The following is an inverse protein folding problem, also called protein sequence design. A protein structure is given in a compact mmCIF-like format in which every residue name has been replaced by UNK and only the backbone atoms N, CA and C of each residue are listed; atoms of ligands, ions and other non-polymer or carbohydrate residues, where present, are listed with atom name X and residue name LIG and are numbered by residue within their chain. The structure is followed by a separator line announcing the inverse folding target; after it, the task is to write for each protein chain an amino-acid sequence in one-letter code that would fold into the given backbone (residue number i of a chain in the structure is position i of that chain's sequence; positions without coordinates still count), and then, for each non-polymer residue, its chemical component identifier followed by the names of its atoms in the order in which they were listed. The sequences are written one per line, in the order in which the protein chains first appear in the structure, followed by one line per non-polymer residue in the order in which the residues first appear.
data_IF_002406633175
#
_entry.id   IF_002406633175
#
_cell.length_a   1.000
_cell.length_b   1.000
_cell.length_c   1.000
_cell.angle_alpha   90.00
_cell.angle_beta   90.00
_cell.angle_gamma   90.00
#
_symmetry.space_group_name_H-M   'P 1'
#
loop_
_entity.id
_entity.type
_entity.pdbx_description
1 polymer ?
#
# COMPACT_ATOMS: atom_id res chain seq x y z
N UNK A 1 17.43 17.04 -53.10
CA UNK A 1 17.90 17.00 -51.53
C UNK A 1 17.36 17.04 -50.49
N UNK A 2 16.49 16.30 -49.49
CA UNK A 2 15.64 16.50 -48.67
C UNK A 2 16.30 18.26 -47.92
N UNK A 3 15.42 19.37 -47.49
CA UNK A 3 15.93 20.30 -46.63
C UNK A 3 16.38 19.71 -45.47
N UNK A 4 17.39 20.96 -44.93
CA UNK A 4 18.23 20.28 -43.57
C UNK A 4 17.90 20.33 -42.65
N UNK A 5 16.02 20.43 -42.28
CA UNK A 5 15.29 19.79 -41.42
C UNK A 5 15.27 18.64 -41.01
N UNK A 6 14.54 18.04 -42.48
CA UNK A 6 14.32 16.51 -42.66
C UNK A 6 15.27 15.49 -41.77
N UNK A 7 16.83 16.12 -42.39
CA UNK A 7 17.61 15.08 -41.98
C UNK A 7 18.45 15.48 -40.50
N UNK A 8 18.10 16.24 -40.04
CA UNK A 8 17.61 16.52 -38.35
C UNK A 8 16.77 15.57 -38.08
N UNK A 9 15.78 15.28 -38.68
CA UNK A 9 15.06 14.72 -37.99
C UNK A 9 14.85 13.24 -37.93
N UNK A 10 15.29 12.72 -38.91
CA UNK A 10 15.94 11.33 -38.91
C UNK A 10 17.25 10.86 -38.32
N UNK A 11 18.06 11.83 -38.12
CA UNK A 11 19.01 11.14 -36.64
C UNK A 11 18.66 11.56 -35.90
N UNK A 12 17.59 11.58 -35.09
CA UNK A 12 16.90 11.63 -33.80
C UNK A 12 16.62 10.56 -33.58
N UNK A 13 16.12 9.89 -34.97
CA UNK A 13 15.38 8.52 -34.54
C UNK A 13 16.38 7.21 -34.78
N UNK A 14 17.19 7.59 -34.37
CA UNK A 14 18.41 6.23 -34.83
C UNK A 14 18.69 5.38 -35.99
N UNK A 15 17.77 6.02 -37.36
CA UNK A 15 18.08 5.55 -38.47
C UNK A 15 19.54 6.03 -38.83
N UNK A 16 20.49 5.45 -39.04
CA UNK A 16 21.77 5.07 -39.95
C UNK A 16 21.79 4.99 -41.12
N UNK A 17 22.24 6.00 -41.70
CA UNK A 17 22.68 5.75 -43.43
C UNK A 17 21.52 6.45 -44.59
N UNK A 18 21.69 7.06 -45.27
CA UNK A 18 20.49 7.41 -46.25
C UNK A 18 20.43 6.37 -47.46
N UNK A 19 21.13 4.89 -46.89
CA UNK A 19 20.57 3.70 -47.80
C UNK A 19 19.46 3.17 -47.63
N UNK A 20 19.05 3.57 -45.94
CA UNK A 20 17.95 2.79 -45.17
C UNK A 20 16.30 2.82 -45.66
N UNK A 21 16.53 4.12 -46.47
CA UNK A 21 15.10 4.78 -46.12
C UNK A 21 14.31 4.89 -47.75
N UNK A 22 16.26 4.98 -48.87
CA UNK A 22 16.00 4.75 -49.81
C UNK A 22 15.29 3.05 -50.30
N UNK A 23 16.05 2.21 -49.14
CA UNK A 23 15.45 0.82 -49.77
C UNK A 23 14.48 1.13 -49.18
N UNK A 24 13.52 0.96 -48.31
CA UNK A 24 13.02 0.68 -47.29
C UNK A 24 11.57 1.46 -48.42
N UNK A 25 11.82 2.68 -49.27
CA UNK A 25 10.98 3.05 -50.32
C UNK A 25 10.86 2.07 -51.42
N UNK A 26 12.00 1.94 -51.83
CA UNK A 26 11.68 0.73 -52.68
C UNK A 26 11.54 -0.32 -52.66
N UNK A 27 11.18 -1.20 -51.77
CA UNK A 27 10.41 -2.34 -51.42
C UNK A 27 9.03 -1.62 -51.11
N UNK A 28 9.02 -0.88 -50.23
CA UNK A 28 7.42 -0.29 -50.22
C UNK A 28 6.72 -0.01 -51.03
N UNK A 29 7.51 0.31 -52.29
CA UNK A 29 6.76 1.02 -53.46
C UNK A 29 6.57 0.02 -54.79
N UNK A 30 7.58 -1.50 -54.29
CA UNK A 30 6.63 -2.52 -55.07
C UNK A 30 5.81 -3.38 -55.29
N UNK A 31 4.83 -3.27 -55.84
CA UNK A 31 3.76 -4.11 -55.39
C UNK A 31 3.52 -5.75 -56.20
N UNK A 32 4.65 -5.60 -57.22
CA UNK A 32 4.63 -6.30 -58.08
C UNK A 32 5.15 -7.75 -56.75
N UNK A 33 6.44 -7.49 -56.42
CA UNK A 33 7.22 -8.42 -55.92
C UNK A 33 6.17 -8.57 -54.16
N UNK A 34 6.09 -7.32 -53.48
CA UNK A 34 5.38 -7.19 -52.12
C UNK A 34 4.09 -6.78 -52.14
N UNK A 35 2.94 -7.80 -52.08
CA UNK A 35 2.19 -7.00 -52.90
C UNK A 35 1.23 -6.54 -51.17
N UNK A 36 1.66 -7.40 -50.04
CA UNK A 36 1.18 -6.88 -48.42
C UNK A 36 2.26 -6.40 -47.76
N UNK A 37 1.85 -5.25 -46.81
CA UNK A 37 2.55 -4.69 -45.80
C UNK A 37 3.46 -5.89 -45.04
N UNK A 38 3.41 -6.93 -44.68
CA UNK A 38 3.51 -8.26 -44.08
C UNK A 38 4.62 -9.10 -44.99
N UNK A 39 4.93 -9.05 -46.36
CA UNK A 39 6.11 -9.02 -47.45
C UNK A 39 6.78 -8.10 -47.49
N UNK A 40 6.33 -6.93 -47.21
CA UNK A 40 7.63 -5.76 -46.96
C UNK A 40 8.06 -6.14 -45.18
N UNK A 41 7.66 -6.39 -44.72
CA UNK A 41 8.13 -6.52 -43.07
C UNK A 41 8.93 -8.05 -42.78
N UNK A 42 9.21 -9.07 -44.05
CA UNK A 42 9.17 -10.24 -43.55
C UNK A 42 10.83 -9.86 -44.80
N UNK A 43 10.36 -9.16 -45.64
CA UNK A 43 11.88 -9.31 -46.90
C UNK A 43 13.03 -7.88 -45.77
N UNK A 44 12.42 -6.65 -45.00
CA UNK A 44 13.13 -5.34 -44.22
C UNK A 44 13.58 -6.33 -43.29
N UNK A 45 13.60 -7.54 -42.62
CA UNK A 45 13.33 -8.11 -41.39
C UNK A 45 13.12 -7.14 -40.19
N UNK A 46 11.85 -6.29 -40.41
CA UNK A 46 11.18 -5.49 -39.36
C UNK A 46 9.67 -6.13 -39.10
N UNK A 47 9.33 -5.64 -38.05
CA UNK A 47 7.73 -6.07 -37.48
C UNK A 47 7.26 -5.34 -38.58
N UNK A 48 5.68 -5.77 -38.78
CA UNK A 48 4.53 -5.30 -39.55
C UNK A 48 4.36 -3.94 -38.33
N UNK A 49 4.38 -3.61 -37.36
CA UNK A 49 4.40 -2.03 -36.66
C UNK A 49 5.44 -0.91 -37.16
N UNK A 50 6.25 -1.95 -37.57
CA UNK A 50 7.90 -0.69 -37.42
C UNK A 50 7.76 -0.35 -39.25
N UNK A 51 7.28 -1.70 -40.01
CA UNK A 51 7.01 -0.79 -41.18
C UNK A 51 5.48 0.27 -41.42
N UNK A 52 4.62 0.04 -41.10
CA UNK A 52 3.45 1.14 -40.95
C UNK A 52 3.72 2.47 -40.15
N UNK A 53 4.38 1.95 -38.90
CA UNK A 53 5.16 3.63 -37.91
C UNK A 53 6.30 4.15 -38.88
N UNK A 54 7.24 3.49 -39.91
CA UNK A 54 8.16 4.33 -40.76
C UNK A 54 7.74 4.37 -42.07
N UNK A 55 6.34 4.33 -42.78
CA UNK A 55 5.26 4.49 -43.42
C UNK A 55 4.87 5.86 -43.43
N UNK A 56 4.14 5.73 -42.18
CA UNK A 56 3.50 7.05 -41.33
C UNK A 56 4.22 8.29 -41.41
N UNK A 57 5.22 7.90 -40.77
CA UNK A 57 7.02 9.00 -40.35
C UNK A 57 7.23 9.41 -41.99
N UNK A 58 7.47 8.90 -42.70
CA UNK A 58 8.24 9.56 -44.17
C UNK A 58 6.80 10.39 -45.13
N UNK A 59 5.62 9.48 -45.35
CA UNK A 59 4.28 10.86 -45.44
C UNK A 59 4.25 11.88 -44.42
N UNK A 60 4.49 11.68 -43.33
CA UNK A 60 4.47 13.04 -42.38
C UNK A 60 5.62 13.92 -42.59
N UNK A 61 6.55 13.55 -42.89
CA UNK A 61 7.67 14.03 -43.21
C UNK A 61 7.85 15.02 -44.44
N UNK A 62 7.21 14.33 -45.35
CA UNK A 62 7.53 15.03 -46.78
C UNK A 62 6.60 15.30 -46.90
N UNK A 63 5.37 15.46 -46.41
CA UNK A 63 3.76 15.51 -46.88
C UNK A 63 3.78 17.36 -47.84
N UNK A 64 4.38 18.11 -47.46
CA UNK A 64 4.38 19.51 -48.23
C UNK A 64 6.15 19.65 -49.07
N UNK A 65 6.34 18.61 -49.34
CA UNK A 65 7.77 18.41 -50.09
C UNK A 65 7.42 18.16 -51.64
N UNK A 66 7.38 18.95 -52.69
CA UNK A 66 6.53 18.38 -54.18
C UNK A 66 7.85 17.46 -54.22
N UNK A 67 8.80 17.43 -53.67
CA UNK A 67 9.97 16.77 -54.50
C UNK A 67 10.61 16.12 -53.77
N UNK A 68 9.66 15.13 -52.85
CA UNK A 68 10.20 14.50 -51.30
C UNK A 68 9.86 12.94 -51.92
N UNK A 69 9.84 11.87 -51.45
CA UNK A 69 9.68 10.60 -51.65
C UNK A 69 8.73 10.34 -51.68
N UNK A 70 7.81 9.61 -52.39
CA UNK A 70 6.38 9.54 -52.42
C UNK A 70 5.99 7.68 -51.95
N UNK A 71 5.52 7.68 -51.24
CA UNK A 71 4.94 6.05 -50.54
C UNK A 71 3.79 5.91 -51.13
N UNK A 72 3.31 4.64 -52.28
CA UNK A 72 1.90 4.58 -52.83
C UNK A 72 1.37 3.92 -50.90
N UNK A 73 -0.07 4.30 -51.82
CA UNK A 73 -0.95 4.04 -50.78
C UNK A 73 -1.66 2.58 -51.15
N UNK A 74 -0.92 2.12 -50.08
CA UNK A 74 -1.30 0.29 -49.85
C UNK A 74 -2.68 0.18 -49.06
N UNK A 75 -3.44 -0.53 -50.06
CA UNK A 75 -4.85 -1.11 -49.43
C UNK A 75 -4.28 -1.93 -48.34
N UNK A 76 -5.20 -2.00 -46.83
CA UNK A 76 -5.42 -3.02 -45.75
C UNK A 76 -5.56 -4.26 -46.67
N UNK A 77 -4.43 -5.25 -46.22
CA UNK A 77 -4.74 -6.17 -46.86
C UNK A 77 -5.55 -7.24 -45.81
N UNK A 78 -6.44 -7.76 -46.49
CA UNK A 78 -7.42 -8.85 -46.20
C UNK A 78 -6.20 -9.83 -46.42
N UNK A 79 -6.09 -10.74 -44.85
CA UNK A 79 -5.81 -12.23 -45.37
C UNK A 79 -6.55 -12.98 -45.32
N UNK A 80 -7.65 -12.87 -45.81
CA UNK A 80 -8.78 -13.29 -46.18
C UNK A 80 -9.47 -13.36 -47.53
N UNK A 81 -8.93 -14.78 -47.88
CA UNK A 81 -9.87 -14.61 -49.63
C UNK A 81 -11.35 -14.01 -49.31
N UNK A 82 -11.10 -13.24 -50.00
CA UNK A 82 -12.75 -12.24 -50.46
C UNK A 82 -13.26 -13.77 -50.99
N UNK A 83 -14.62 -14.02 -50.34
CA UNK A 83 -15.70 -14.94 -50.98
C UNK A 83 -15.98 -14.77 -52.52
N UNK A 84 -15.82 -15.57 -53.39
CA UNK A 84 -16.01 -15.22 -55.00
C UNK A 84 -17.10 -14.11 -55.26
N UNK A 85 -18.09 -14.08 -54.68
CA UNK A 85 -18.98 -13.25 -54.54
C UNK A 85 -18.89 -11.82 -54.20
N UNK A 86 -17.66 -11.65 -53.84
CA UNK A 86 -17.72 -10.20 -53.47
C UNK A 86 -17.35 -9.08 -54.46
N UNK A 87 -16.82 -9.41 -55.42
CA UNK A 87 -17.25 -8.74 -56.71
C UNK A 87 -18.23 -7.75 -56.82
N UNK A 88 -19.55 -7.66 -56.27
CA UNK A 88 -20.83 -7.10 -56.52
C UNK A 88 -19.89 -5.61 -55.48
N UNK A 89 -19.64 -4.54 -55.68
CA UNK A 89 -19.23 -3.61 -54.77
C UNK A 89 -20.83 -3.08 -54.60
N UNK A 90 -20.97 -3.68 -53.41
CA UNK A 90 -22.36 -3.06 -52.75
C UNK A 90 -22.70 -1.74 -52.52
N UNK A 91 -22.91 -1.12 -53.05
CA UNK A 91 -23.33 0.36 -52.78
C UNK A 91 -23.98 0.82 -51.45
N UNK A 92 -24.65 -0.05 -51.23
CA UNK A 92 -25.89 0.46 -49.32
C UNK A 92 -25.18 -1.17 -48.47
N UNK A 93 -24.39 -0.95 -47.86
CA UNK A 93 -24.12 -1.95 -46.63
C UNK A 93 -25.34 -1.74 -45.76
N UNK A 94 -26.57 -2.63 -45.59
CA UNK A 94 -27.21 -2.39 -44.84
C UNK A 94 -26.81 -3.18 -43.11
N UNK A 95 -28.00 -2.26 -41.89
CA UNK A 95 -27.75 -3.27 -41.02
C UNK A 95 -27.32 -4.74 -40.92
N UNK A 96 -28.52 -5.74 -41.72
CA UNK A 96 -27.89 -7.11 -41.55
C UNK A 96 -27.02 -7.64 -42.04
N UNK A 97 -26.59 -7.14 -42.92
CA UNK A 97 -24.91 -7.57 -44.09
C UNK A 97 -23.65 -6.77 -43.06
N UNK A 98 -24.01 -5.63 -42.32
CA UNK A 98 -23.13 -4.93 -41.76
C UNK A 98 -23.16 -6.58 -40.08
N UNK A 99 -24.06 -7.10 -39.58
CA UNK A 99 -24.19 -8.29 -39.04
C UNK A 99 -23.89 -9.63 -38.88
N UNK A 100 -23.85 -9.59 -40.70
CA UNK A 100 -23.39 -11.22 -41.77
C UNK A 100 -22.13 -10.87 -41.23
N UNK A 101 -21.43 -9.53 -41.64
CA UNK A 101 -20.22 -9.40 -41.98
C UNK A 101 -18.91 -9.86 -40.30
N UNK A 102 -19.85 -9.32 -39.58
CA UNK A 102 -18.78 -9.28 -38.06
C UNK A 102 -19.30 -10.84 -37.45
N UNK A 103 -20.60 -11.33 -38.06
CA UNK A 103 -20.33 -13.06 -37.67
C UNK A 103 -19.01 -13.59 -38.11
N UNK A 104 -19.15 -13.42 -39.25
CA UNK A 104 -18.09 -14.11 -40.31
C UNK A 104 -16.62 -13.85 -39.67
N UNK A 105 -16.54 -12.63 -39.62
CA UNK A 105 -15.23 -12.16 -38.43
C UNK A 105 -14.67 -13.37 -37.95
N UNK A 106 -15.86 -12.81 -36.76
CA UNK A 106 -15.64 -13.39 -35.87
C UNK A 106 -15.60 -15.63 -35.77
N UNK A 107 -15.89 -15.85 -36.91
CA UNK A 107 -15.77 -17.28 -36.86
C UNK A 107 -14.23 -17.59 -37.52
N UNK A 108 -13.99 -16.81 -38.05
CA UNK A 108 -12.52 -16.70 -38.56
C UNK A 108 -11.51 -17.55 -37.16
N UNK A 109 -11.54 -16.41 -35.65
CA UNK A 109 -10.78 -17.17 -34.57
C UNK A 109 -11.54 -17.16 -33.67
N UNK A 110 -12.16 -18.21 -33.51
CA UNK A 110 -13.32 -18.42 -32.19
C UNK A 110 -12.53 -17.86 -30.82
N UNK A 111 -11.62 -18.37 -30.71
CA UNK A 111 -10.87 -17.90 -29.42
C UNK A 111 -10.47 -16.22 -29.22
N UNK A 112 -10.20 -15.11 -29.76
CA UNK A 112 -9.79 -13.94 -29.95
C UNK A 112 -11.50 -13.32 -29.92
N UNK A 113 -11.03 -11.89 -29.34
CA UNK A 113 -12.10 -11.52 -29.44
C UNK A 113 -12.32 -10.15 -30.07
N UNK A 114 -13.46 -10.44 -31.11
CA UNK A 114 -13.13 -9.34 -32.23
C UNK A 114 -13.23 -7.65 -31.50
N UNK A 115 -11.80 -7.24 -32.30
CA UNK A 115 -11.49 -5.27 -31.65
C UNK A 115 -12.29 -4.97 -32.84
N UNK A 116 -12.45 -3.61 -32.94
CA UNK A 116 -12.48 -2.79 -33.74
C UNK A 116 -11.66 -2.38 -34.78
N UNK A 117 -10.03 -2.99 -34.13
CA UNK A 117 -9.11 -2.74 -35.19
C UNK A 117 -8.64 -4.14 -35.99
N UNK A 118 -9.39 -5.02 -35.11
CA UNK A 118 -9.52 -6.43 -36.01
C UNK A 118 -10.51 -6.46 -37.36
N UNK A 119 -12.00 -6.25 -36.51
CA UNK A 119 -13.23 -5.78 -37.83
C UNK A 119 -12.23 -4.87 -38.70
N UNK A 120 -11.74 -3.92 -38.92
CA UNK A 120 -11.12 -2.66 -39.55
C UNK A 120 -10.34 -3.63 -40.50
N UNK A 121 -9.15 -4.14 -40.09
CA UNK A 121 -8.25 -4.89 -40.98
C UNK A 121 -9.10 -6.17 -41.84
N UNK A 122 -9.99 -6.74 -41.61
CA UNK A 122 -10.44 -7.81 -41.86
C UNK A 122 -12.34 -8.01 -42.66
N UNK A 123 -12.81 -6.59 -42.90
CA UNK A 123 -13.92 -5.97 -43.24
C UNK A 123 -13.39 -5.21 -44.31
N UNK A 124 -14.92 -5.37 -45.47
CA UNK A 124 -14.70 -4.75 -46.47
C UNK A 124 -15.36 -2.98 -45.66
N UNK A 125 -16.40 -3.72 -44.74
CA UNK A 125 -17.30 -2.42 -44.51
C UNK A 125 -16.56 -1.26 -43.59
N UNK A 126 -16.92 0.00 -44.05
CA UNK A 126 -15.84 1.20 -43.28
C UNK A 126 -16.85 2.03 -41.59
N UNK A 127 -16.12 2.05 -41.28
CA UNK A 127 -16.50 2.28 -39.81
C UNK A 127 -17.78 2.90 -39.43
N UNK A 128 -17.74 4.34 -40.61
CA UNK A 128 -18.83 5.32 -40.35
C UNK A 128 -20.26 4.40 -41.36
N UNK A 129 -19.90 3.09 -42.19
CA UNK A 129 -21.12 2.32 -42.40
C UNK A 129 -21.83 1.80 -41.09
N UNK A 130 -21.09 1.09 -40.60
CA UNK A 130 -21.97 0.15 -38.88
C UNK A 130 -21.77 1.43 -38.31
N UNK A 131 -20.96 2.35 -37.83
CA UNK A 131 -21.68 3.53 -36.55
C UNK A 131 -22.57 3.99 -36.84
N UNK A 132 -23.27 4.27 -38.28
CA UNK A 132 -24.56 4.66 -38.69
C UNK A 132 -25.42 3.82 -38.09
N UNK A 133 -25.83 2.87 -38.64
CA UNK A 133 -26.40 2.19 -37.71
C UNK A 133 -26.59 1.65 -36.29
N UNK A 134 -25.24 1.36 -35.79
CA UNK A 134 -25.47 0.53 -34.24
C UNK A 134 -24.91 1.93 -33.39
N UNK A 135 -24.22 3.08 -33.87
CA UNK A 135 -23.47 3.75 -32.84
C UNK A 135 -22.13 3.73 -32.07
N UNK A 136 -22.04 2.42 -31.77
CA UNK A 136 -21.13 2.01 -30.52
C UNK A 136 -20.60 0.73 -31.20
N UNK A 137 -19.19 0.11 -31.52
CA UNK A 137 -18.42 -1.12 -31.93
C UNK A 137 -19.27 -2.13 -31.19
N UNK A 138 -19.50 -1.75 -29.67
CA UNK A 138 -20.42 -2.96 -28.56
C UNK A 138 -21.40 -2.94 -29.13
N UNK A 139 -22.32 -2.13 -29.28
CA UNK A 139 -23.71 -2.17 -29.62
C UNK A 139 -23.67 -2.63 -30.56
N UNK A 140 -22.54 -2.72 -31.82
CA UNK A 140 -22.46 -3.68 -33.35
C UNK A 140 -22.36 -5.01 -32.73
N UNK A 141 -21.08 -5.49 -32.01
CA UNK A 141 -20.85 -6.63 -31.37
C UNK A 141 -22.07 -7.58 -31.09
N UNK A 142 -23.04 -6.57 -29.94
CA UNK A 142 -24.39 -7.30 -29.26
C UNK A 142 -25.75 -7.30 -29.74
N UNK A 143 -25.74 -7.10 -31.14
CA UNK A 143 -26.79 -7.29 -32.35
C UNK A 143 -26.16 -8.07 -32.95
N UNK A 144 -25.07 -8.15 -33.15
CA UNK A 144 -24.43 -9.57 -33.78
C UNK A 144 -24.76 -10.66 -33.17
N UNK A 145 -24.61 -11.02 -31.74
CA UNK A 145 -23.93 -11.80 -30.71
C UNK A 145 -23.12 -12.10 -30.82
N UNK A 146 -21.85 -11.49 -30.95
CA UNK A 146 -20.18 -11.68 -31.04
C UNK A 146 -19.69 -11.71 -29.52
N UNK A 147 -18.66 -12.19 -29.27
CA UNK A 147 -18.32 -12.36 -27.74
C UNK A 147 -17.65 -10.99 -27.66
N UNK A 148 -18.41 -10.38 -26.63
CA UNK A 148 -17.72 -9.02 -25.91
C UNK A 148 -16.18 -8.84 -25.19
N UNK A 149 -15.67 -8.12 -24.64
CA UNK A 149 -14.18 -8.43 -24.35
C UNK A 149 -14.91 -8.84 -22.65
N UNK A 150 -13.66 -8.64 -21.64
CA UNK A 150 -14.50 -8.60 -20.33
C UNK A 150 -14.30 -7.14 -19.93
N UNK A 151 -13.77 -6.26 -20.41
CA UNK A 151 -14.30 -4.76 -20.02
C UNK A 151 -15.27 -4.54 -20.63
N UNK A 152 -16.04 -4.88 -21.75
CA UNK A 152 -17.31 -4.49 -21.93
C UNK A 152 -18.75 -5.38 -21.40
N UNK A 153 -18.16 -6.49 -21.02
CA UNK A 153 -19.41 -7.60 -20.14
C UNK A 153 -18.93 -7.15 -18.80
N UNK A 154 -18.16 -6.03 -17.84
CA UNK A 154 -18.13 -5.37 -16.99
C UNK A 154 -18.35 -3.87 -16.54
N UNK A 155 -18.28 -3.44 -18.10
CA UNK A 155 -18.88 -2.13 -18.48
C UNK A 155 -20.67 -2.08 -18.47
N UNK A 156 -21.26 -3.38 -19.32
CA UNK A 156 -22.55 -3.54 -19.52
C UNK A 156 -23.58 -4.13 -17.95
N UNK A 157 -22.43 -5.03 -17.14
CA UNK A 157 -22.91 -5.49 -15.65
C UNK A 157 -22.81 -3.79 -14.91
N UNK A 158 -22.25 -3.16 -14.88
CA UNK A 158 -21.99 -1.70 -14.33
C UNK A 158 -23.52 -0.78 -14.66
N UNK A 159 -23.68 -0.93 -16.07
CA UNK A 159 -24.52 -0.41 -16.28
C UNK A 159 -25.99 -1.27 -16.07
N UNK A 160 -26.53 -2.25 -16.04
CA UNK A 160 -27.59 -2.98 -15.55
C UNK A 160 -27.47 -2.79 -14.02
N UNK A 161 -26.43 -2.55 -13.49
CA UNK A 161 -26.73 -2.96 -11.64
C UNK A 161 -26.32 -1.44 -11.58
N UNK A 162 -26.75 -0.51 -12.35
CA UNK A 162 -26.66 1.05 -11.96
C UNK A 162 -28.66 1.17 -12.58
N UNK A 163 -28.86 0.66 -13.24
CA UNK A 163 -30.21 1.16 -13.96
C UNK A 163 -31.30 1.09 -13.09
N UNK A 164 -31.32 1.07 -11.81
CA UNK A 164 -32.59 1.14 -11.41
C UNK A 164 -32.28 1.54 -9.78
N UNK A 165 -33.07 2.22 -9.37
CA UNK A 165 -33.07 2.85 -7.84
C UNK A 165 -33.51 1.76 -6.91
N UNK A 166 -34.01 0.51 -7.40
CA UNK A 166 -34.88 -0.59 -7.01
C UNK A 166 -33.57 -1.51 -6.38
N UNK A 167 -32.58 -1.77 -7.56
CA UNK A 167 -31.23 -2.35 -7.15
C UNK A 167 -30.31 -1.87 -5.78
N UNK A 168 -30.09 -0.18 -5.54
CA UNK A 168 -30.13 0.61 -4.65
C UNK A 168 -30.60 -0.19 -3.53
N UNK A 169 -32.04 -0.23 -3.87
CA UNK A 169 -32.68 -0.26 -1.91
C UNK A 169 -32.34 -1.80 -1.64
N UNK A 170 -32.68 -2.84 -2.55
CA UNK A 170 -32.39 -4.08 -2.29
C UNK A 170 -30.98 -4.14 -1.58
N UNK A 171 -30.02 -3.63 -2.20
CA UNK A 171 -28.68 -3.57 -1.86
C UNK A 171 -28.38 -3.26 -0.18
N UNK A 172 -28.95 -2.10 -0.31
CA UNK A 172 -29.32 -1.30 1.32
C UNK A 172 -29.59 -2.59 2.26
N UNK A 173 -31.10 -3.12 1.66
CA UNK A 173 -31.48 -4.24 2.80
C UNK A 173 -30.68 -5.48 2.74
N UNK A 174 -30.08 -6.18 2.02
CA UNK A 174 -29.21 -6.65 2.17
C UNK A 174 -28.00 -6.62 3.13
N UNK A 175 -27.60 -5.39 2.94
CA UNK A 175 -26.60 -4.42 3.73
C UNK A 175 -26.44 -4.85 5.03
N UNK A 176 -27.76 -4.11 5.64
CA UNK A 176 -28.87 -4.04 6.82
C UNK A 176 -28.97 -5.41 7.34
N UNK A 177 -29.39 -6.38 6.32
CA UNK A 177 -29.84 -8.00 6.87
C UNK A 177 -28.28 -8.79 7.29
N UNK A 178 -27.15 -8.34 6.18
CA UNK A 178 -26.03 -8.83 7.04
C UNK A 178 -25.60 -8.07 7.90
N UNK A 179 -25.58 -6.36 8.68
CA UNK A 179 -25.05 -6.11 9.26
C UNK A 179 -25.89 -6.47 10.90
N UNK A 180 -27.11 -6.97 10.63
CA UNK A 180 -27.97 -7.48 12.20
C UNK A 180 -27.34 -8.76 11.86
N UNK A 181 -26.99 -9.81 11.31
CA UNK A 181 -26.86 -11.01 11.44
C UNK A 181 -25.51 -10.96 12.20
N UNK A 182 -24.94 -10.04 11.61
CA UNK A 182 -23.33 -10.12 12.08
C UNK A 182 -23.44 -9.52 13.76
N UNK A 183 -24.09 -8.67 13.75
CA UNK A 183 -24.20 -8.08 15.27
C UNK A 183 -24.57 -9.02 16.21
N UNK A 184 -25.20 -10.37 15.76
CA UNK A 184 -25.82 -11.23 16.60
C UNK A 184 -25.02 -12.31 16.48
N UNK A 185 -24.18 -12.66 16.23
CA UNK A 185 -23.48 -13.88 16.02
C UNK A 185 -22.04 -13.28 16.83
N UNK A 186 -21.87 -12.52 17.54
CA UNK A 186 -20.62 -12.00 17.72
C UNK A 186 -19.82 -11.40 19.04
N UNK A 187 -20.13 -11.52 20.39
CA UNK A 187 -19.36 -11.33 21.63
C UNK A 187 -18.01 -11.46 21.19
N UNK A 188 -17.04 -12.23 19.99
CA UNK A 188 -16.11 -12.31 20.06
C UNK A 188 -15.47 -11.85 18.70
N UNK A 189 -16.00 -11.31 17.63
CA UNK A 189 -15.67 -10.61 16.22
C UNK A 189 -14.81 -9.41 16.74
N UNK A 190 -15.17 -8.31 17.29
CA UNK A 190 -14.40 -6.86 17.50
C UNK A 190 -13.33 -6.98 18.68
N UNK A 191 -12.34 -6.93 18.05
CA UNK A 191 -11.31 -6.67 19.27
C UNK A 191 -10.54 -5.20 19.04
N UNK A 192 -10.22 -5.30 20.41
CA UNK A 192 -9.73 -3.79 20.67
C UNK A 192 -8.43 -4.08 21.25
N UNK A 193 -7.19 -3.27 20.66
CA UNK A 193 -6.11 -3.11 21.33
C UNK A 193 -5.71 -1.70 21.54
N UNK A 194 -5.46 -1.57 22.60
CA UNK A 194 -4.14 -0.01 23.34
C UNK A 194 -3.39 -0.34 22.84
N UNK A 195 -2.58 0.60 22.10
CA UNK A 195 -1.31 0.91 22.04
C UNK A 195 -0.65 2.05 22.30
N UNK A 196 0.46 1.86 23.13
CA UNK A 196 1.28 3.31 23.90
C UNK A 196 2.67 2.83 23.68
N UNK A 197 3.60 3.91 23.45
CA UNK A 197 5.10 3.68 23.19
C UNK A 197 6.31 4.94 24.00
N UNK A 198 7.50 4.57 24.18
CA UNK A 198 8.04 6.09 24.34
C UNK A 198 7.50 6.66 25.29
N UNK A 199 7.17 5.89 26.74
CA UNK A 199 7.06 6.45 28.14
C UNK A 199 8.27 6.92 29.03
N UNK A 200 9.02 6.22 28.68
CA UNK A 200 10.38 6.68 29.61
C UNK A 200 10.42 7.02 31.01
N UNK A 201 9.96 5.67 31.17
CA UNK A 201 9.37 5.73 33.19
C UNK A 201 9.21 6.82 33.86
N UNK A 202 10.39 7.65 34.84
CA UNK A 202 10.24 8.95 35.46
C UNK A 202 9.90 10.05 34.55
N UNK A 203 10.39 9.87 33.30
CA UNK A 203 9.68 11.11 32.59
C UNK A 203 8.63 11.50 31.99
N UNK A 204 7.92 10.23 32.29
CA UNK A 204 5.97 10.21 31.95
C UNK A 204 5.86 11.17 32.00
N UNK A 205 4.76 12.03 31.26
CA UNK A 205 4.06 12.89 31.48
C UNK A 205 2.70 12.89 32.39
N UNK A 206 2.19 12.98 33.85
CA UNK A 206 1.38 12.60 34.59
C UNK A 206 0.01 13.06 34.01
N UNK A 207 -0.26 14.10 33.29
CA UNK A 207 -1.24 14.23 32.23
C UNK A 207 -1.74 12.88 31.25
N UNK A 208 -0.73 12.45 30.79
CA UNK A 208 -0.79 11.60 29.99
C UNK A 208 -1.13 10.15 30.27
N UNK A 209 -0.16 10.06 31.50
CA UNK A 209 -0.56 8.88 32.48
C UNK A 209 -2.07 8.55 33.14
N UNK A 210 -2.55 9.54 33.76
CA UNK A 210 -4.29 9.99 33.44
C UNK A 210 -4.76 9.41 32.54
N UNK A 211 -5.05 10.24 31.16
CA UNK A 211 -5.59 9.94 30.52
C UNK A 211 -5.59 8.37 30.04
N UNK A 212 -4.64 7.59 29.87
CA UNK A 212 -4.14 6.92 29.07
C UNK A 212 -4.73 5.64 30.30
N UNK A 213 -4.44 5.34 31.74
CA UNK A 213 -5.30 4.24 32.88
C UNK A 213 -6.89 5.00 32.74
N UNK A 214 -7.17 6.08 32.25
CA UNK A 214 -8.19 6.04 32.36
C UNK A 214 -9.30 5.84 31.29
N UNK A 215 -8.45 5.75 29.86
CA UNK A 215 -9.06 5.07 28.97
C UNK A 215 -8.74 3.55 28.59
N UNK A 216 -7.87 3.42 29.56
CA UNK A 216 -8.12 1.54 29.78
C UNK A 216 -8.45 1.10 30.41
N UNK A 217 -9.59 1.63 31.92
CA UNK A 217 -10.32 1.29 32.07
C UNK A 217 -11.56 1.79 31.84
N UNK A 218 -11.64 2.35 30.97
CA UNK A 218 -13.30 2.78 30.25
C UNK A 218 -13.34 1.38 29.52
N UNK A 219 -12.28 1.55 28.47
CA UNK A 219 -12.34 0.73 27.05
C UNK A 219 -12.43 -0.62 27.06
N UNK A 220 -11.64 -0.97 28.47
CA UNK A 220 -11.04 -2.76 28.56
C UNK A 220 -10.98 -2.96 27.25
N UNK A 221 -9.73 -3.25 27.03
CA UNK A 221 -9.35 -3.58 25.14
C UNK A 221 -8.87 -5.33 25.91
N UNK A 222 -8.88 -5.77 24.73
CA UNK A 222 -8.49 -7.26 24.58
C UNK A 222 -6.96 -7.65 24.63
N UNK A 223 -6.38 -6.32 24.74
CA UNK A 223 -4.53 -6.27 24.28
C UNK A 223 -4.35 -4.94 24.45
N UNK A 224 -3.20 -4.81 25.39
CA UNK A 224 -2.42 -3.89 25.76
C UNK A 224 -0.83 -3.89 25.11
N UNK A 225 -0.57 -3.16 24.30
CA UNK A 225 0.56 -3.16 23.36
C UNK A 225 1.77 -2.24 24.14
N UNK A 226 2.73 -2.27 24.77
CA UNK A 226 3.80 -1.35 25.27
C UNK A 226 4.77 -1.85 24.11
N UNK A 227 4.82 -0.43 23.35
CA UNK A 227 5.50 -0.69 21.73
C UNK A 227 6.74 -0.39 21.70
N UNK A 228 7.52 -0.45 23.08
CA UNK A 228 8.98 -0.40 23.13
C UNK A 228 9.39 1.30 24.04
N UNK A 229 10.08 1.41 24.14
CA UNK A 229 10.85 2.39 24.97
C UNK A 229 10.04 3.08 26.60
N UNK A 230 9.53 2.14 27.16
CA UNK A 230 8.60 2.12 28.35
C UNK A 230 9.88 2.38 29.64
N UNK A 231 10.48 2.11 29.14
CA UNK A 231 12.36 2.24 30.53
C UNK A 231 12.80 3.16 29.51
N UNK A 232 13.65 4.27 30.20
CA UNK A 232 14.51 5.21 29.73
C UNK A 232 16.47 4.29 29.66
N UNK A 233 16.74 4.06 31.13
CA UNK A 233 17.39 3.87 31.67
C UNK A 233 18.92 3.80 30.44
N UNK A 234 18.79 5.44 31.39
CA UNK A 234 20.26 6.28 30.64
C UNK A 234 21.43 5.80 30.70
N UNK A 235 21.52 5.16 31.90
CA UNK A 235 22.80 4.74 32.49
C UNK A 235 23.51 3.43 31.65
N UNK A 236 22.74 2.63 30.99
CA UNK A 236 23.39 1.84 29.84
C UNK A 236 23.01 2.67 28.47
N UNK A 237 23.07 3.97 28.46
CA UNK A 237 23.04 4.80 27.22
C UNK A 237 24.83 4.39 26.42
N UNK A 238 24.21 5.40 25.12
CA UNK A 238 25.63 6.01 24.56
C UNK A 238 26.55 7.16 25.51
N UNK A 239 25.68 7.58 26.07
CA UNK A 239 25.69 9.41 26.60
C UNK A 239 25.67 8.99 28.32
N UNK A 240 27.30 9.81 28.41
CA UNK A 240 27.34 9.38 30.14
C UNK A 240 26.60 10.14 30.87
N UNK A 241 26.04 9.32 31.55
CA UNK A 241 24.80 9.92 32.79
C UNK A 241 25.86 10.09 34.19
N UNK A 242 25.96 11.21 34.70
CA UNK A 242 26.31 11.55 35.91
C UNK A 242 26.56 10.18 37.06
N UNK A 243 27.21 9.36 37.74
CA UNK A 243 27.02 8.55 38.23
C UNK A 243 26.15 9.22 39.86
N UNK A 244 26.03 9.95 40.09
CA UNK A 244 25.39 10.68 41.09
C UNK A 244 24.37 10.70 40.82
N UNK A 245 23.87 10.97 39.45
CA UNK A 245 21.88 10.66 39.05
C UNK A 245 22.03 9.02 38.77
N UNK A 246 22.72 8.04 38.74
CA UNK A 246 22.15 6.51 38.63
C UNK A 246 20.64 6.28 40.05
N UNK A 247 19.86 5.80 39.02
CA UNK A 247 18.95 5.34 39.78
C UNK A 247 17.64 3.98 39.12
N UNK A 248 18.49 3.70 38.59
CA UNK A 248 18.47 2.15 37.79
C UNK A 248 16.57 1.82 38.64
N UNK A 249 16.93 1.26 39.82
CA UNK A 249 16.36 0.96 40.70
C UNK A 249 15.37 1.26 40.98
N UNK A 250 15.19 2.98 41.03
CA UNK A 250 14.06 3.97 41.15
C UNK A 250 13.11 3.86 40.12
N UNK A 251 13.81 4.33 39.11
CA UNK A 251 12.91 3.59 37.58
C UNK A 251 12.23 2.73 37.47
N UNK A 252 12.90 1.28 37.81
CA UNK A 252 12.15 0.04 37.73
C UNK A 252 11.08 -0.10 38.55
N UNK A 253 11.00 0.64 39.65
CA UNK A 253 10.39 1.05 40.75
C UNK A 253 8.79 1.80 40.55
N UNK A 254 9.50 2.70 40.12
CA UNK A 254 8.32 3.87 39.51
C UNK A 254 7.26 3.08 38.13
N UNK A 255 8.05 2.68 37.32
CA UNK A 255 7.03 2.16 36.06
C UNK A 255 6.19 0.97 36.79
N UNK A 256 6.60 -0.04 37.69
CA UNK A 256 6.16 -0.82 38.32
C UNK A 256 5.21 0.28 39.49
N UNK A 257 4.90 0.91 39.81
CA UNK A 257 3.75 1.38 41.21
C UNK A 257 2.91 2.21 40.02
N UNK A 258 3.53 2.97 39.07
CA UNK A 258 2.54 3.92 38.65
C UNK A 258 2.21 3.57 37.01
N UNK A 259 3.08 3.17 36.41
CA UNK A 259 2.93 2.78 34.39
C UNK A 259 2.06 1.00 34.77
N UNK A 260 2.87 0.02 34.98
CA UNK A 260 2.41 -1.09 34.93
C UNK A 260 1.63 -1.60 35.76
N UNK A 261 1.70 -1.55 36.62
CA UNK A 261 0.70 -2.03 38.04
C UNK A 261 -0.66 -1.41 37.67
N UNK A 262 -0.64 -0.32 37.57
CA UNK A 262 -2.30 0.30 37.55
C UNK A 262 -2.74 0.41 36.44
N UNK A 263 -1.62 -0.16 34.90
CA UNK A 263 -2.50 -0.66 33.53
C UNK A 263 -3.38 -2.44 34.05
N UNK A 264 -2.76 -3.33 34.98
CA UNK A 264 -2.86 -4.41 35.07
C UNK A 264 -3.59 -4.36 36.24
N UNK A 265 -4.05 -3.66 37.05
CA UNK A 265 -5.08 -3.21 38.06
C UNK A 265 -6.60 -2.87 37.23
N UNK A 266 -6.53 -1.76 36.32
CA UNK A 266 -7.68 -1.68 35.34
C UNK A 266 -7.56 -2.42 34.58
N UNK A 267 -7.10 -3.27 33.99
CA UNK A 267 -7.31 -4.05 33.39
C UNK A 267 -7.18 -5.49 33.01
N UNK A 268 -7.62 -6.01 34.27
CA UNK A 268 -6.85 -7.49 34.60
C UNK A 268 -7.40 -8.67 33.96
N UNK A 269 -7.80 -8.53 32.85
CA UNK A 269 -8.18 -9.50 31.94
C UNK A 269 -7.72 -9.50 30.74
N UNK A 270 -6.91 -8.10 30.05
CA UNK A 270 -6.37 -8.14 29.13
C UNK A 270 -4.75 -8.42 28.89
N UNK A 271 -4.96 -9.06 27.67
CA UNK A 271 -3.54 -9.42 27.50
C UNK A 271 -2.40 -8.67 27.69
N UNK A 272 -1.34 -8.69 28.07
CA UNK A 272 -0.71 -7.57 28.23
C UNK A 272 1.35 -7.29 27.29
N UNK A 273 1.50 -7.09 26.61
CA UNK A 273 2.52 -7.27 25.32
C UNK A 273 3.27 -5.92 25.74
N UNK A 274 4.50 -6.35 25.80
CA UNK A 274 5.80 -5.35 25.54
C UNK A 274 6.90 -5.82 24.92
N UNK A 275 6.63 -5.29 23.91
CA UNK A 275 7.78 -5.34 22.69
C UNK A 275 8.98 -4.50 23.08
N UNK A 276 10.00 -4.89 22.77
CA UNK A 276 11.55 -4.61 22.80
C UNK A 276 11.84 -3.22 22.26
N UNK A 277 12.09 -1.79 22.70
CA UNK A 277 12.93 -0.67 22.41
C UNK A 277 14.30 -0.73 22.27
N UNK A 278 14.21 0.25 21.30
CA UNK A 278 16.05 0.29 21.69
C UNK A 278 16.47 0.93 22.94
N UNK A 279 16.13 1.33 23.96
CA UNK A 279 16.27 1.51 25.56
C UNK A 279 16.35 0.20 25.95
N UNK A 280 15.36 -0.81 25.77
CA UNK A 280 15.32 -2.12 26.60
C UNK A 280 16.73 -2.76 26.15
N UNK A 281 16.71 -2.79 24.90
CA UNK A 281 17.57 -3.91 24.26
C UNK A 281 19.21 -2.63 24.70
N UNK A 282 19.62 -2.10 25.41
CA UNK A 282 20.42 -1.80 26.04
C UNK A 282 21.32 -2.28 27.16
N UNK A 283 20.38 -2.99 27.97
CA UNK A 283 20.00 -3.59 28.72
C UNK A 283 20.99 -5.24 27.90
N UNK A 284 20.53 -5.69 26.83
CA UNK A 284 20.74 -6.86 26.17
C UNK A 284 22.27 -6.72 25.98
N UNK A 285 22.15 -5.42 25.01
CA UNK A 285 24.18 -4.67 24.50
C UNK A 285 24.64 -5.30 25.72
N UNK A 286 24.69 -4.50 26.80
CA UNK A 286 25.65 -4.66 28.03
C UNK A 286 25.98 -6.36 28.39
N UNK A 287 24.93 -6.76 28.51
CA UNK A 287 25.32 -8.71 28.49
C UNK A 287 25.55 -8.83 27.20
N UNK A 288 25.39 -8.99 26.10
CA UNK A 288 26.28 -9.18 25.17
C UNK A 288 28.17 -8.75 25.13
N UNK A 289 28.15 -7.79 25.71
CA UNK A 289 29.51 -7.46 26.02
C UNK A 289 30.24 -8.01 27.10
N UNK A 290 29.75 -8.25 28.02
CA UNK A 290 30.15 -9.74 29.11
C UNK A 290 30.53 -10.93 28.07
N UNK A 291 31.42 -11.56 29.28
CA UNK A 291 32.42 -12.94 28.38
C UNK A 291 31.00 -13.90 28.55
N UNK A 292 31.32 -14.81 27.44
CA UNK A 292 30.85 -15.69 27.00
C UNK A 292 30.58 -16.53 28.27
N UNK A 293 31.55 -17.02 29.47
CA UNK A 293 30.83 -17.30 30.67
C UNK A 293 30.24 -16.91 31.40
N UNK A 294 30.39 -15.56 31.74
CA UNK A 294 29.42 -14.75 32.28
C UNK A 294 27.43 -14.95 31.88
N UNK A 295 27.83 -15.02 30.55
CA UNK A 295 26.57 -14.72 30.31
C UNK A 295 25.83 -16.56 30.49
N UNK A 296 26.58 -17.57 30.50
CA UNK A 296 25.96 -19.01 30.48
C UNK A 296 25.49 -18.70 32.01
N UNK A 297 26.19 -18.61 32.51
CA UNK A 297 26.33 -18.35 34.12
C UNK A 297 24.64 -17.62 34.43
N UNK A 298 24.65 -16.76 33.75
CA UNK A 298 23.77 -15.82 34.11
C UNK A 298 22.01 -16.75 33.14
N UNK A 299 22.26 -16.88 32.23
CA UNK A 299 20.99 -17.75 31.21
C UNK A 299 20.60 -19.13 31.60
N UNK A 300 22.13 -19.26 31.85
CA UNK A 300 21.78 -21.60 31.67
C UNK A 300 21.48 -21.44 33.25
N UNK A 301 22.48 -21.05 34.25
CA UNK A 301 22.07 -21.64 35.94
C UNK A 301 20.95 -20.62 36.58
N UNK A 302 20.85 -19.04 36.36
CA UNK A 302 19.71 -18.52 36.90
C UNK A 302 18.68 -17.84 36.10
N UNK A 303 18.83 -18.76 34.42
CA UNK A 303 17.36 -18.52 33.92
C UNK A 303 16.99 -16.54 34.13
N UNK A 304 18.09 -15.82 33.88
CA UNK A 304 17.98 -14.33 34.01
C UNK A 304 17.84 -14.03 32.32
N UNK A 305 16.38 -13.02 32.34
CA UNK A 305 16.41 -12.55 31.30
C UNK A 305 15.87 -11.63 31.40
N UNK A 306 16.23 -10.55 30.34
CA UNK A 306 15.83 -8.60 30.36
C UNK A 306 14.02 -8.64 31.20
N UNK A 307 13.00 -9.60 30.71
CA UNK A 307 11.97 -9.71 31.71
C UNK A 307 11.83 -9.52 32.87
N UNK A 308 12.89 -10.86 33.77
CA UNK A 308 13.03 -10.93 34.77
C UNK A 308 13.76 -9.53 35.46
N UNK A 309 14.49 -9.23 35.01
CA UNK A 309 15.28 -7.95 35.28
C UNK A 309 14.35 -6.57 35.61
N UNK A 310 13.50 -6.56 34.09
CA UNK A 310 12.74 -5.33 34.61
C UNK A 310 11.20 -5.98 35.48
N UNK A 311 11.17 -6.85 36.18
CA UNK A 311 9.95 -7.60 36.69
C UNK A 311 8.81 -7.39 36.25
N UNK A 312 8.41 -7.93 35.24
CA UNK A 312 7.63 -7.70 33.96
C UNK A 312 6.52 -9.04 34.61
N UNK A 313 7.31 -10.40 34.83
CA UNK A 313 6.33 -11.45 35.84
C UNK A 313 5.33 -11.01 36.56
N UNK A 314 5.64 -10.28 37.23
CA UNK A 314 5.08 -9.53 38.47
C UNK A 314 3.39 -9.18 37.94
N UNK A 315 3.23 -8.66 36.40
CA UNK A 315 1.77 -8.09 35.88
C UNK A 315 1.66 -8.82 34.83
N UNK A 316 1.80 -10.28 35.13
CA UNK A 316 1.84 -10.84 33.70
C UNK A 316 1.93 -10.50 32.05
N UNK A 317 3.32 -9.66 31.78
CA UNK A 317 3.27 -9.30 30.69
C UNK A 317 4.38 -9.97 29.86
N UNK A 318 3.90 -10.34 28.97
CA UNK A 318 4.70 -11.14 27.73
C UNK A 318 5.64 -10.29 27.49
N UNK A 319 7.19 -10.37 27.63
CA UNK A 319 7.87 -9.76 26.87
C UNK A 319 8.75 -10.47 25.25
N UNK A 320 8.47 -9.24 24.39
CA UNK A 320 9.03 -9.75 23.08
C UNK A 320 10.18 -9.19 22.72
N UNK A 321 11.36 -10.00 22.91
CA UNK A 321 12.67 -9.38 22.98
C UNK A 321 12.75 -9.68 21.14
N UNK A 322 13.96 -8.57 21.36
CA UNK A 322 14.83 -8.80 19.62
C UNK A 322 15.73 -9.73 19.90
N UNK A 323 15.84 -10.78 20.71
CA UNK A 323 16.74 -11.86 20.75
C UNK A 323 16.81 -12.64 21.73
N UNK A 324 17.17 -14.03 22.18
CA UNK A 324 17.11 -14.85 23.10
C UNK A 324 18.58 -14.59 23.61
N UNK A 325 18.59 -13.93 25.24
CA UNK A 325 19.83 -14.05 25.50
C UNK A 325 20.76 -15.13 25.21
N UNK A 326 20.49 -15.92 25.51
CA UNK A 326 21.62 -17.27 25.11
C UNK A 326 22.08 -17.28 23.80
N UNK A 327 21.26 -17.24 22.49
CA UNK A 327 21.73 -17.09 21.19
C UNK A 327 22.09 -15.39 20.52
N UNK A 328 22.08 -14.91 21.52
CA UNK A 328 22.29 -13.29 21.23
C UNK A 328 23.81 -12.93 20.53
N UNK A 329 23.98 -13.14 19.62
CA UNK A 329 25.13 -11.60 18.83
C UNK A 329 25.01 -10.29 18.69
N UNK A 330 26.64 -9.94 18.36
CA UNK A 330 26.26 -8.39 18.40
C UNK A 330 25.59 -8.08 17.08
N UNK A 331 25.71 -8.87 15.97
CA UNK A 331 25.39 -8.87 14.59
C UNK A 331 23.93 -9.07 14.55
N UNK A 332 23.13 -9.90 15.73
CA UNK A 332 21.64 -9.91 15.95
C UNK A 332 21.36 -8.46 16.33
N UNK A 333 21.63 -7.66 17.20
CA UNK A 333 21.42 -6.84 17.70
C UNK A 333 21.24 -5.30 16.57
N UNK A 334 21.95 -5.37 15.85
CA UNK A 334 22.48 -4.34 14.33
C UNK A 334 21.13 -4.57 13.34
N UNK A 335 20.53 -6.10 13.03
CA UNK A 335 19.20 -5.71 12.55
C UNK A 335 18.27 -5.10 13.06
N UNK A 336 17.81 -4.44 11.64
CA UNK A 336 16.89 -3.63 12.20
C UNK A 336 15.11 -4.46 12.70
N UNK A 337 14.81 -5.19 11.75
CA UNK A 337 14.18 -5.90 11.82
C UNK A 337 14.07 -7.28 12.43
N UNK A 338 14.18 -7.52 14.15
CA UNK A 338 14.88 -8.45 14.76
C UNK A 338 13.13 -9.29 15.07
N UNK A 339 13.29 -10.17 15.96
CA UNK A 339 11.57 -10.85 16.08
C UNK A 339 11.02 -10.03 16.94
N UNK A 340 11.47 -8.42 17.61
CA UNK A 340 10.50 -7.82 18.24
C UNK A 340 9.38 -7.72 17.80
N UNK A 341 8.71 -8.12 17.11
CA UNK A 341 7.22 -7.54 16.57
C UNK A 341 6.56 -9.04 16.85
N UNK A 342 5.02 -8.31 16.86
CA UNK A 342 3.67 -9.07 17.04
C UNK A 342 2.82 -8.84 15.62
N UNK A 343 2.30 -9.71 15.17
CA UNK A 343 0.82 -9.40 14.70
C UNK A 343 -0.01 -9.86 15.37
N UNK A 344 -1.04 -9.38 16.03
CA UNK A 344 -2.07 -9.12 16.16
C UNK A 344 -3.66 -9.32 15.88
N UNK A 345 -4.41 -10.15 16.15
CA UNK A 345 -5.35 -11.22 15.27
C UNK A 345 -5.13 -11.19 13.71
N UNK A 346 -4.18 -11.69 13.53
CA UNK A 346 -3.92 -11.97 11.93
C UNK A 346 -3.74 -10.74 11.20
N UNK A 347 -3.96 -9.61 11.31
CA UNK A 347 -4.44 -8.63 11.11
C UNK A 347 -3.08 -6.91 11.23
N UNK A 348 -2.93 -6.62 12.74
CA UNK A 348 -2.12 -5.44 13.04
C UNK A 348 -0.88 -5.95 13.32
N UNK A 349 0.27 -5.39 12.86
CA UNK A 349 1.37 -5.17 13.24
C UNK A 349 1.77 -4.00 14.27
N UNK A 350 2.39 -4.49 15.27
CA UNK A 350 3.13 -3.39 16.19
C UNK A 350 4.44 -3.98 16.33
N UNK A 351 4.84 -3.07 16.04
CA UNK A 351 7.13 -2.69 16.45
C UNK A 351 7.59 -1.87 17.00
N UNK A 352 8.39 -1.64 17.81
CA UNK A 352 9.00 -0.32 17.99
C UNK A 352 9.64 1.09 16.61
N UNK A 353 10.27 0.28 15.87
CA UNK A 353 10.79 0.84 14.45
C UNK A 353 10.07 0.73 13.18
N UNK A 354 10.37 2.39 13.13
CA UNK A 354 9.35 2.34 12.00
C UNK A 354 9.30 1.14 10.46
N UNK A 355 10.37 0.96 10.65
CA UNK A 355 10.95 -0.08 9.24
C UNK A 355 9.84 -1.24 9.02
N UNK A 356 8.94 -1.80 10.05
CA UNK A 356 8.42 -2.36 9.72
C UNK A 356 7.02 -2.23 9.14
N UNK A 357 6.50 -0.69 8.66
CA UNK A 357 5.61 -0.02 8.08
C UNK A 357 5.60 -0.97 6.53
N UNK A 358 6.84 -1.32 6.19
CA UNK A 358 7.28 -2.22 4.70
C UNK A 358 7.12 -3.35 4.92
N UNK A 359 6.72 -4.03 5.74
CA UNK A 359 6.02 -5.41 5.77
C UNK A 359 4.77 -5.04 5.30
N UNK A 360 3.97 -4.32 4.95
CA UNK A 360 2.35 -4.09 4.03
C UNK A 360 1.36 -4.40 5.12
N UNK A 361 1.25 -4.57 6.28
CA UNK A 361 0.30 -4.84 7.19
C UNK A 361 -0.17 -3.32 7.47
N UNK A 362 -1.53 -3.12 8.22
CA UNK A 362 -1.72 -2.16 9.25
C UNK A 362 -1.24 -2.59 10.01
N UNK A 363 -0.69 -1.13 10.93
CA UNK A 363 -0.13 -1.26 12.45
C UNK A 363 0.20 -0.34 12.86
N UNK A 364 1.39 -0.02 13.86
CA UNK A 364 1.83 0.96 14.07
C UNK A 364 3.38 0.42 14.84
N UNK A 365 4.09 2.19 15.31
CA UNK A 365 5.02 1.57 15.47
C UNK A 365 5.50 3.34 16.41
N UNK A 366 6.36 3.31 17.44
CA UNK A 366 6.95 4.19 17.93
C UNK A 366 8.36 4.68 17.72
N UNK A 367 9.23 4.82 18.42
CA UNK A 367 10.68 5.65 18.53
C UNK A 367 10.57 6.81 17.77
N UNK A 368 10.13 7.32 17.04
CA UNK A 368 10.54 8.42 16.81
C UNK A 368 9.79 10.10 17.32
N UNK A 369 8.82 9.58 18.36
CA UNK A 369 7.94 10.43 19.06
C UNK A 369 6.83 11.50 18.34
N UNK A 370 6.90 11.49 17.35
CA UNK A 370 6.04 12.26 16.04
C UNK A 370 4.74 11.36 15.86
N UNK A 371 3.65 11.80 15.78
CA UNK A 371 2.76 11.24 14.98
C UNK A 371 2.16 11.47 13.60
N UNK A 372 2.46 10.04 12.80
CA UNK A 372 2.30 10.39 11.33
C UNK A 372 1.10 9.03 10.95
N UNK A 373 0.62 9.65 10.29
CA UNK A 373 -0.10 8.46 9.43
C UNK A 373 -0.26 8.28 7.97
N UNK A 374 -0.12 7.02 7.85
CA UNK A 374 0.30 6.79 5.93
C UNK A 374 -0.86 6.14 5.39
N UNK A 375 -1.63 6.20 4.75
CA UNK A 375 -2.86 5.02 4.21
C UNK A 375 -2.05 4.38 2.81
N UNK A 376 -1.76 3.28 3.41
CA UNK A 376 -1.25 2.41 2.50
C UNK A 376 -2.13 1.47 1.44
N UNK A 377 -1.70 0.76 0.45
CA UNK A 377 -3.04 0.00 -0.59
C UNK A 377 -1.61 -1.66 -0.09
N UNK A 378 -2.74 -2.71 0.08
CA UNK A 378 -2.51 -3.72 -0.01
C UNK A 378 -3.42 -4.59 -0.91
N UNK A 379 -3.20 -5.57 -1.71
CA UNK A 379 -3.93 -6.62 -2.40
C UNK A 379 -4.85 -7.22 -1.99
N UNK A 380 -4.34 -8.12 -0.74
CA UNK A 380 -5.24 -8.52 0.31
C UNK A 380 -6.10 -7.92 1.37
N UNK A 381 -5.26 -6.87 1.65
CA UNK A 381 -6.04 -5.82 3.10
C UNK A 381 -6.72 -5.30 1.83
N UNK A 382 -6.67 -4.64 1.12
CA UNK A 382 -7.60 -3.38 0.21
C UNK A 382 -6.46 -2.03 0.80
N UNK A 383 -7.05 -0.99 1.17
CA UNK A 383 -6.73 -0.20 1.56
C UNK A 383 -6.86 -0.32 3.43
N UNK A 384 -5.43 0.49 4.05
CA UNK A 384 -5.50 0.27 5.43
C UNK A 384 -4.19 1.53 5.60
N UNK A 385 -4.10 1.79 6.88
CA UNK A 385 -3.05 2.32 7.54
C UNK A 385 -2.57 2.13 8.69
N UNK A 386 -1.01 3.12 8.64
CA UNK A 386 0.37 2.71 9.43
C UNK A 386 0.50 3.83 10.18
N UNK A 387 0.23 3.92 11.50
CA UNK A 387 0.38 4.53 12.36
C UNK A 387 2.18 5.08 13.16
N UNK A 388 2.75 6.49 12.69
CA UNK A 388 3.61 6.36 14.04
C UNK A 388 3.03 6.88 14.89
N UNK A 389 3.22 6.43 16.39
CA UNK A 389 2.56 6.80 17.30
C UNK A 389 3.82 8.26 18.26
N UNK A 390 3.34 8.88 18.87
CA UNK A 390 3.63 10.03 19.71
C UNK A 390 4.39 9.13 20.85
N UNK A 391 4.97 10.01 21.41
CA UNK A 391 5.55 9.22 23.17
C UNK A 391 4.19 9.66 24.34
N UNK A 392 5.12 9.89 25.47
CA UNK A 392 4.16 9.67 26.65
C UNK A 392 4.59 10.37 27.58
N UNK A 393 6.56 10.74 27.59
CA UNK A 393 7.20 11.32 27.84
C UNK A 393 6.96 13.19 28.45
N UNK A 394 7.26 13.47 29.12
CA UNK A 394 7.09 15.31 29.36
C UNK A 394 7.85 15.61 28.42
N UNK A 395 8.17 17.23 27.53
CA UNK A 395 8.51 17.96 27.03
C UNK A 395 9.55 18.64 28.02
N UNK A 396 9.79 18.25 28.99
CA UNK A 396 10.92 19.23 29.81
C UNK A 396 12.19 18.53 30.21
N UNK A 397 11.47 16.83 30.05
CA UNK A 397 13.37 16.17 29.45
C UNK A 397 14.40 17.09 28.94
N UNK A 398 15.04 16.63 29.40
CA UNK A 398 16.84 17.42 29.06
C UNK A 398 17.16 17.41 27.07
N UNK A 399 17.14 15.83 27.29
CA UNK A 399 17.07 15.46 25.59
C UNK A 399 15.97 16.05 24.52
N UNK A 400 14.73 17.18 25.30
CA UNK A 400 13.47 17.22 24.29
C UNK A 400 13.91 18.35 23.73
N UNK A 401 14.81 19.19 24.30
CA UNK A 401 14.96 20.80 23.93
C UNK A 401 14.95 21.07 22.33
N UNK A 402 14.15 21.75 21.79
CA UNK A 402 13.90 22.20 20.31
C UNK A 402 13.35 20.94 19.77
N UNK A 403 12.76 19.70 20.28
CA UNK A 403 12.79 18.93 19.29
C UNK A 403 10.78 19.12 19.18
N UNK A 404 10.12 18.73 18.41
CA UNK A 404 8.76 18.73 18.06
C UNK A 404 8.25 17.27 17.89
N UNK A 405 7.84 16.98 19.33
CA UNK A 405 7.42 15.63 19.37
C UNK A 405 6.06 15.88 19.74
N UNK A 406 5.43 14.93 19.73
CA UNK A 406 3.71 14.66 19.78
C UNK A 406 3.62 13.59 21.03
N UNK A 407 2.35 13.53 22.09
CA UNK A 407 2.60 13.26 22.87
C UNK A 407 0.99 12.26 22.66
N UNK A 408 0.89 11.11 22.55
CA UNK A 408 -0.12 10.68 22.57
C UNK A 408 -0.23 8.82 22.32
N UNK A 409 -1.77 8.70 21.95
CA UNK A 409 -1.29 7.03 22.25
C UNK A 409 -2.45 6.22 20.82
N UNK A 410 -2.94 5.19 20.95
CA UNK A 410 -3.93 4.37 20.15
C UNK A 410 -4.89 3.44 20.51
N UNK A 411 -6.16 3.46 20.33
CA UNK A 411 -7.16 2.63 20.03
C UNK A 411 -7.02 1.84 18.85
N UNK A 412 -6.31 0.72 18.25
CA UNK A 412 -6.77 0.18 17.64
C UNK A 412 -8.20 -1.20 17.41
N UNK A 413 -9.33 -0.84 16.72
CA UNK A 413 -10.85 -1.98 16.78
C UNK A 413 -10.60 -2.53 15.30
N UNK A 414 -10.34 -3.59 15.93
CA UNK A 414 -9.87 -4.90 14.42
C UNK A 414 -11.65 -5.63 14.24
N UNK A 415 -11.98 -5.93 13.33
CA UNK A 415 -12.98 -6.64 12.50
C UNK A 415 -11.91 -8.06 12.57
N UNK A 416 -12.09 -9.40 12.71
CA UNK A 416 -11.44 -10.10 12.99
C UNK A 416 -11.80 -10.96 11.72
N UNK A 417 -13.08 -10.72 11.29
CA UNK A 417 -13.32 -11.84 10.23
C UNK A 417 -12.76 -11.00 8.95
N UNK A 418 -13.24 -9.79 8.75
CA UNK A 418 -12.71 -9.13 7.18
C UNK A 418 -11.33 -8.43 7.84
N UNK A 419 -11.01 -8.57 8.38
CA UNK A 419 -9.56 -8.28 8.82
C UNK A 419 -9.47 -6.50 8.47
N UNK A 420 -9.89 -6.02 8.76
CA UNK A 420 -10.85 -4.39 8.87
C UNK A 420 -9.96 -3.95 10.30
N UNK A 421 -9.72 -2.37 10.11
CA UNK A 421 -8.78 -1.95 10.99
C UNK A 421 -9.28 -0.27 11.13
N UNK A 422 -9.90 0.40 12.29
CA UNK A 422 -10.30 1.47 12.56
C UNK A 422 -8.99 2.03 14.03
N UNK A 423 -8.67 3.14 13.33
CA UNK A 423 -7.73 3.74 14.29
C UNK A 423 -8.24 4.75 15.16
N UNK A 424 -8.11 5.26 16.51
CA UNK A 424 -8.13 6.25 17.17
C UNK A 424 -7.48 6.60 17.61
N UNK A 425 -6.97 7.42 16.99
CA UNK A 425 -5.59 8.43 17.59
C UNK A 425 -5.91 9.25 19.07
N UNK A 426 -5.41 8.76 20.43
CA UNK A 426 -5.68 10.13 20.94
C UNK A 426 -4.41 11.26 21.03
N UNK A 427 -4.43 12.08 20.85
CA UNK A 427 -3.43 13.38 20.80
C UNK A 427 -3.33 13.85 22.43
N UNK A 428 -2.38 14.01 23.48
CA UNK A 428 -2.80 14.71 24.56
C UNK A 428 -1.94 15.39 24.26
N UNK A 429 -2.47 16.80 24.52
CA UNK A 429 -1.73 18.52 25.06
C UNK A 429 -1.94 19.25 26.16
N UNK A 430 -2.70 20.03 25.94
CA UNK A 430 -3.43 20.70 27.03
C UNK A 430 -5.17 19.90 27.49
N UNK A 431 -5.25 19.00 26.50
CA UNK A 431 -6.43 18.41 26.73
C UNK A 431 -6.16 17.25 25.88
N UNK A 432 -7.64 16.51 26.43
CA UNK A 432 -7.05 14.85 25.04
C UNK A 432 -8.89 14.76 25.21
N UNK A 433 -9.15 14.16 23.84
CA UNK A 433 -10.44 13.34 23.78
C UNK A 433 -10.09 11.74 23.83
N UNK A 434 -10.54 10.96 24.80
CA UNK A 434 -10.74 9.22 24.55
C UNK A 434 -11.87 8.86 24.95
N UNK A 435 -12.66 8.00 23.82
CA UNK A 435 -13.89 7.71 23.77
C UNK A 435 -14.84 8.01 24.48
N UNK A 436 -15.24 9.57 23.48
CA UNK A 436 -16.19 10.57 24.20
C UNK A 436 -16.01 11.07 25.03
N UNK A 437 -14.84 11.10 26.01
CA UNK A 437 -14.49 11.80 27.82
C UNK A 437 -13.33 12.81 27.32
N UNK A 438 -13.94 14.12 27.41
CA UNK A 438 -12.77 15.30 27.45
C UNK A 438 -11.67 14.99 28.75
N UNK A 439 -10.46 15.14 28.55
CA UNK A 439 -9.78 15.50 29.70
C UNK A 439 -9.10 16.66 29.64
N UNK A 440 -8.88 17.29 30.47
CA UNK A 440 -8.22 18.66 30.49
C UNK A 440 -6.80 18.55 31.66
N UNK A 441 -6.06 19.23 31.30
CA UNK A 441 -4.71 19.35 32.58
C UNK A 441 -5.35 20.18 33.78
N UNK A 442 -4.43 19.37 34.62
CA UNK A 442 -4.81 19.94 36.21
C UNK A 442 -3.48 20.88 36.49
N UNK A 443 -3.34 22.19 37.07
CA UNK A 443 -2.43 22.94 37.64
C UNK A 443 -0.91 21.86 38.04
N UNK A 444 -1.42 20.84 38.93
CA UNK A 444 0.05 20.01 39.18
C UNK A 444 0.32 19.10 38.11
N UNK A 445 0.16 18.90 37.23
CA UNK A 445 0.22 18.25 35.74
C UNK A 445 0.99 19.21 34.83
N UNK A 446 0.64 20.38 35.31
CA UNK A 446 1.31 21.58 33.99
C UNK A 446 2.92 20.92 33.58
N UNK A 447 3.45 20.58 32.60
CA UNK A 447 4.89 20.68 32.15
C UNK A 447 5.15 22.33 32.16
N UNK A 448 6.21 22.29 32.54
CA UNK A 448 7.62 23.28 32.77
C UNK A 448 7.46 23.77 31.46
N UNK A 449 7.87 23.27 30.81
CA UNK A 449 8.65 23.33 29.11
C UNK A 449 7.30 23.74 28.16
N UNK A 450 6.25 23.73 28.38
CA UNK A 450 5.17 24.18 27.21
C UNK A 450 4.81 25.80 27.60
N UNK A 451 5.10 26.49 26.91
CA UNK A 451 5.09 27.98 27.01
C UNK A 451 3.28 28.18 27.00
N UNK A 452 2.76 28.86 28.09
CA UNK A 452 1.43 29.14 27.75
C UNK A 452 1.25 29.70 26.95
N UNK A 453 -0.34 29.21 26.15
CA UNK A 453 -0.50 29.89 24.77
C UNK A 453 -1.04 30.92 24.91
N UNK A 454 -0.45 32.04 24.53
CA UNK A 454 -0.99 33.28 24.41
C UNK A 454 -2.49 33.13 23.90
N UNK A 455 -3.51 33.70 24.73
CA UNK A 455 -4.86 33.58 24.33
C UNK A 455 -5.26 34.09 23.48
#
# INVERSE_FOLDING_TARGET
SPTGEGRQALKEQGMSEKTDIEQFIEVYNDLDRYPTVADVAKVLGISIKTVRNKAGFIRSTFKNDPTGPKLINRAPVTDVPLSEDSSKFMEHWGPEECIAELRRIAEIDTEKVVTRNYFRNHSAISESTWNRYFGTFEEFKRQAGVKLSRQQHAHERAIAKHASVDHYRTMNVERQDWAEKYVRDNNNRFKTILTVSDLHDIEIDPFFLRVLIDTAKRVQPDVIVLVGDIFDLPEFGKYGVDPREWDVVGRIKFAHEEILGPLRDVCPDAQIDFIEGNHEARLLRQLADATPALRAVLSDLHGFTVAKLLGLEKFEINYIAKADLAAFTKRDFEKELANNYKVYFDTVLCHHFPHARNMGLPGVNGHHHKHQVWSEFNPVYGAYEWHQLGAGHRRSASYCEGERWHNGFALINVDTHTRSTAFDYISVTDFAVAGGKWYHREPHEVDAAIPPRIR
#
